data_IF_229467112063
#
_entry.id   IF_229467112063
#
_cell.length_a   1.000
_cell.length_b   1.000
_cell.length_c   1.000
_cell.angle_alpha   90.00
_cell.angle_beta   90.00
_cell.angle_gamma   90.00
#
_symmetry.space_group_name_H-M   'P 1'
#
loop_
_entity.id
_entity.type
_entity.pdbx_description
1 polymer ?
#
# COMPACT_ATOMS: atom_id res chain seq x y z
N UNK A 1 -3.34 -16.37 16.15
CA UNK A 1 -2.87 -14.82 16.12
C UNK A 1 -3.17 -14.10 17.43
N UNK A 2 -4.35 -13.96 18.24
CA UNK A 2 -4.46 -13.43 19.43
C UNK A 2 -3.73 -14.00 20.48
N UNK A 3 -2.46 -14.60 20.48
CA UNK A 3 -2.10 -15.36 21.25
C UNK A 3 -0.74 -14.48 21.86
N UNK A 4 -0.60 -13.47 20.54
CA UNK A 4 1.05 -13.07 20.56
C UNK A 4 0.88 -11.72 20.85
N UNK A 5 0.95 -11.51 22.14
CA UNK A 5 0.73 -9.76 22.66
C UNK A 5 1.44 -8.70 22.10
N UNK A 6 2.41 -9.03 20.81
CA UNK A 6 2.56 -8.00 20.02
C UNK A 6 1.90 -7.60 18.34
N UNK A 7 1.00 -8.53 18.17
CA UNK A 7 -0.20 -8.37 17.26
C UNK A 7 -1.30 -7.55 17.89
N UNK A 8 -1.69 -6.56 17.20
CA UNK A 8 -2.99 -5.92 17.65
C UNK A 8 -3.79 -6.00 15.82
N UNK A 9 -5.16 -6.38 16.10
CA UNK A 9 -5.91 -6.53 14.71
C UNK A 9 -7.36 -5.83 14.98
N UNK A 10 -7.42 -4.87 14.60
CA UNK A 10 -8.47 -3.77 14.76
C UNK A 10 -9.41 -4.17 13.29
N UNK A 11 -10.83 -4.47 13.62
CA UNK A 11 -11.99 -4.67 12.70
C UNK A 11 -12.76 -3.59 12.19
N UNK A 12 -12.04 -3.26 11.15
CA UNK A 12 -12.45 -2.05 10.48
C UNK A 12 -11.28 -1.49 9.27
N UNK A 13 -12.11 -1.51 8.16
CA UNK A 13 -11.22 -0.09 7.06
C UNK A 13 -10.47 0.64 7.46
N UNK A 14 -9.68 1.25 6.77
CA UNK A 14 -8.79 2.23 6.63
C UNK A 14 -9.51 3.18 5.26
N UNK A 15 -9.37 4.68 5.36
CA UNK A 15 -10.12 5.48 4.43
C UNK A 15 -9.53 7.00 5.11
N UNK A 16 -9.83 7.80 4.15
CA UNK A 16 -10.02 9.59 5.02
C UNK A 16 -10.71 10.05 5.16
N UNK A 17 -11.92 9.47 5.42
CA UNK A 17 -13.17 9.48 6.10
C UNK A 17 -13.86 8.95 6.72
N UNK A 18 -13.95 9.16 8.11
CA UNK A 18 -14.57 8.22 9.03
C UNK A 18 -16.27 8.18 8.65
N UNK A 19 -17.09 6.54 8.15
CA UNK A 19 -18.22 6.44 7.74
C UNK A 19 -18.40 5.22 8.04
N UNK A 20 -19.38 4.56 6.94
CA UNK A 20 -19.44 3.09 6.88
C UNK A 20 -19.59 3.18 5.21
N UNK A 21 -18.85 2.20 4.46
CA UNK A 21 -18.62 1.88 3.64
C UNK A 21 -19.69 0.24 3.19
N UNK A 22 -19.98 -0.40 2.04
CA UNK A 22 -20.22 -1.92 1.73
C UNK A 22 -19.36 -2.04 0.38
N UNK A 23 -18.99 -3.54 0.76
CA UNK A 23 -17.68 -3.76 0.42
C UNK A 23 -18.31 -4.73 -1.38
N UNK A 24 -17.48 -4.61 -2.26
CA UNK A 24 -17.37 -5.38 -3.22
C UNK A 24 -16.55 -6.84 -3.24
N UNK A 25 -17.25 -7.63 -2.47
CA UNK A 25 -16.67 -9.09 -2.26
C UNK A 25 -16.38 -9.99 -3.42
N UNK A 26 -15.30 -10.70 -3.33
CA UNK A 26 -14.67 -11.88 -4.02
C UNK A 26 -15.22 -12.74 -3.44
N UNK A 27 -16.04 -13.79 -4.06
CA UNK A 27 -16.43 -15.09 -3.69
C UNK A 27 -16.15 -16.25 -3.98
N UNK A 28 -15.08 -15.86 -4.86
CA UNK A 28 -14.11 -17.52 -5.00
C UNK A 28 -12.91 -17.55 -5.18
N UNK A 29 -12.17 -16.40 -4.62
CA UNK A 29 -10.63 -16.30 -4.58
C UNK A 29 -9.91 -15.67 -2.92
N UNK A 30 -10.85 -16.29 -1.82
CA UNK A 30 -10.53 -16.33 -0.79
C UNK A 30 -10.76 -14.61 -0.25
N UNK A 31 -11.08 -14.18 -0.93
CA UNK A 31 -11.81 -12.54 -0.31
C UNK A 31 -10.85 -12.01 -1.39
N UNK A 32 -9.27 -11.91 -1.50
CA UNK A 32 -8.28 -11.28 -1.63
C UNK A 32 -8.15 -10.28 -2.41
N UNK A 33 -9.49 -10.07 -3.68
CA UNK A 33 -9.62 -9.13 -4.65
C UNK A 33 -11.08 -7.65 -4.02
N UNK A 34 -11.20 -8.14 -2.85
CA UNK A 34 -12.65 -7.35 -2.07
C UNK A 34 -12.09 -6.27 -1.95
N UNK A 35 -12.74 -5.08 -2.50
CA UNK A 35 -13.00 -3.57 -2.89
C UNK A 35 -13.88 -2.85 -1.87
N UNK A 36 -13.87 -1.70 -1.33
CA UNK A 36 -14.64 -0.64 -1.46
C UNK A 36 -15.07 -0.03 -2.76
N UNK A 37 -14.07 -0.43 -3.62
CA UNK A 37 -14.34 0.20 -5.41
C UNK A 37 -14.82 -0.68 -6.17
N UNK A 38 -16.15 -0.29 -7.05
CA UNK A 38 -16.37 -1.05 -8.02
C UNK A 38 -15.23 -1.90 -9.00
N UNK A 39 -15.28 -3.01 -8.99
CA UNK A 39 -14.21 -4.00 -9.84
C UNK A 39 -14.17 -3.41 -11.68
N UNK A 40 -13.27 -3.22 -12.15
CA UNK A 40 -13.57 -2.58 -13.61
C UNK A 40 -12.60 -2.82 -14.33
N UNK A 41 -11.14 -2.44 -14.76
CA UNK A 41 -10.12 -3.96 -15.66
C UNK A 41 -9.37 -4.61 -15.02
N UNK A 42 -9.72 -4.93 -13.66
CA UNK A 42 -9.61 -5.85 -12.75
C UNK A 42 -9.90 -7.27 -13.50
N UNK A 43 -11.42 -7.20 -13.75
CA UNK A 43 -11.97 -8.58 -14.71
C UNK A 43 -11.27 -8.65 -15.98
N UNK A 44 -10.44 -8.19 -16.47
CA UNK A 44 -9.82 -8.44 -17.67
C UNK A 44 -8.74 -9.14 -17.23
N UNK A 45 -8.20 -8.86 -16.36
CA UNK A 45 -7.00 -9.91 -16.04
C UNK A 45 -7.50 -11.37 -15.20
N UNK A 46 -8.63 -10.95 -14.50
CA UNK A 46 -8.88 -12.10 -13.46
C UNK A 46 -10.58 -12.93 -13.72
N UNK A 47 -10.86 -13.08 -15.09
CA UNK A 47 -12.12 -13.06 -15.82
C UNK A 47 -13.02 -14.10 -14.74
N UNK A 48 -12.31 -14.87 -14.10
CA UNK A 48 -12.62 -15.81 -12.93
C UNK A 48 -12.82 -15.71 -11.55
N UNK A 49 -13.14 -13.97 -11.37
CA UNK A 49 -13.24 -14.02 -9.88
C UNK A 49 -14.53 -13.26 -10.02
N UNK A 50 -15.80 -13.78 -9.19
CA UNK A 50 -16.95 -13.23 -9.00
C UNK A 50 -17.02 -12.35 -8.23
N UNK A 51 -17.89 -11.24 -8.15
CA UNK A 51 -17.65 -10.29 -7.57
C UNK A 51 -19.86 -10.02 -7.04
N UNK A 52 -19.83 -9.66 -5.55
CA UNK A 52 -20.69 -9.07 -5.32
C UNK A 52 -20.81 -7.92 -4.42
N UNK A 53 -21.88 -6.95 -4.47
CA UNK A 53 -22.01 -6.23 -3.43
C UNK A 53 -23.27 -6.42 -2.74
N UNK A 54 -22.45 -7.15 -0.88
CA UNK A 54 -23.86 -7.42 -0.34
C UNK A 54 -23.82 -6.02 0.80
N UNK A 55 -24.99 -5.45 0.32
CA UNK A 55 -25.53 -4.45 0.84
C UNK A 55 -25.37 -4.47 2.81
N UNK A 56 -25.52 -6.14 3.60
CA UNK A 56 -25.58 -6.29 4.56
C UNK A 56 -24.40 -6.35 5.57
N UNK A 57 -23.09 -6.26 4.44
CA UNK A 57 -21.55 -6.27 4.91
C UNK A 57 -21.39 -4.67 4.77
N UNK A 58 -21.49 -4.04 6.01
CA UNK A 58 -21.20 -2.32 6.11
C UNK A 58 -19.80 -2.59 6.89
N UNK A 59 -19.05 -2.00 6.40
CA UNK A 59 -17.86 -1.88 7.32
C UNK A 59 -17.71 -0.41 7.92
N UNK A 60 -17.15 -0.24 9.12
CA UNK A 60 -17.23 0.70 9.41
C UNK A 60 -15.44 1.20 9.12
N UNK A 61 -15.53 2.39 8.67
CA UNK A 61 -14.30 2.96 7.74
C UNK A 61 -13.58 4.01 9.05
N UNK A 62 -12.16 3.74 8.90
CA UNK A 62 -11.47 4.72 10.03
C UNK A 62 -10.45 5.26 9.79
N UNK A 63 -9.87 6.27 10.16
CA UNK A 63 -8.60 6.97 9.75
C UNK A 63 -7.44 6.46 10.33
N UNK A 64 -6.42 5.65 9.79
CA UNK A 64 -5.35 5.63 10.69
C UNK A 64 -4.87 6.50 11.26
N UNK A 65 -4.68 7.90 11.46
CA UNK A 65 -4.66 8.29 12.48
C UNK A 65 -5.38 8.70 13.41
N UNK A 66 -6.55 8.29 13.66
CA UNK A 66 -7.59 8.10 14.90
C UNK A 66 -6.95 7.06 15.62
N UNK A 67 -6.21 5.85 15.30
CA UNK A 67 -5.44 5.28 16.20
C UNK A 67 -4.35 5.44 16.99
N UNK A 68 -3.80 5.26 18.07
CA UNK A 68 -2.97 5.39 18.99
C UNK A 68 -1.88 4.51 18.58
N UNK A 69 -1.06 4.52 17.78
CA UNK A 69 -0.03 3.55 17.27
C UNK A 69 1.26 4.07 17.55
N UNK A 70 1.95 3.90 18.31
CA UNK A 70 3.23 4.30 18.70
C UNK A 70 4.10 3.52 18.65
N UNK A 71 5.88 3.86 17.70
CA UNK A 71 7.02 3.36 17.52
C UNK A 71 6.70 2.17 16.10
N UNK A 72 5.51 2.60 15.27
CA UNK A 72 5.40 2.08 13.66
C UNK A 72 6.14 3.22 13.32
N UNK A 73 7.31 2.49 12.53
CA UNK A 73 8.06 2.90 11.19
C UNK A 73 7.99 3.03 9.77
N UNK A 74 6.99 1.63 9.79
CA UNK A 74 6.84 0.82 8.45
C UNK A 74 5.42 0.81 8.65
N UNK A 75 4.87 1.11 6.97
CA UNK A 75 3.25 1.21 7.12
C UNK A 75 3.40 0.14 5.36
N UNK A 76 2.87 -0.83 5.83
CA UNK A 76 2.14 -1.43 4.63
C UNK A 76 0.85 -1.57 3.91
N UNK A 77 0.62 -1.25 3.13
CA UNK A 77 -0.75 -0.72 2.76
C UNK A 77 -0.87 -1.70 1.42
N UNK A 78 -2.11 -2.46 1.15
CA UNK A 78 -2.95 -3.90 0.17
C UNK A 78 -4.39 -3.43 0.55
N UNK A 79 -5.27 -2.80 0.05
CA UNK A 79 -6.58 -2.33 0.08
C UNK A 79 -7.16 -2.10 -1.25
N UNK A 80 -6.99 -3.04 -2.49
CA UNK A 80 -7.41 -3.12 -3.34
C UNK A 80 -8.08 -1.55 -4.06
N UNK A 81 -7.40 -1.11 -4.45
CA UNK A 81 -7.44 0.33 -5.04
C UNK A 81 -7.85 1.48 -4.16
N UNK A 82 -8.13 1.28 -2.75
CA UNK A 82 -8.51 2.55 -1.83
C UNK A 82 -7.08 2.66 -0.76
N UNK A 83 -5.97 2.89 -1.69
CA UNK A 83 -4.54 2.56 -1.34
C UNK A 83 -4.09 4.25 -0.49
N UNK A 84 -4.89 5.42 -2.12
CA UNK A 84 -4.55 6.81 -1.52
C UNK A 84 -5.66 7.29 -0.42
N UNK A 85 -6.14 6.46 -0.36
CA UNK A 85 -7.78 7.04 0.92
C UNK A 85 -6.91 6.94 2.15
N UNK A 86 -6.38 5.31 2.64
CA UNK A 86 -5.55 5.13 3.52
C UNK A 86 -4.42 6.16 3.58
N UNK A 87 -3.37 6.21 2.68
CA UNK A 87 -2.61 7.29 3.08
C UNK A 87 -3.24 8.75 3.43
N UNK A 88 -4.59 9.21 3.22
CA UNK A 88 -4.98 10.70 3.12
C UNK A 88 -5.12 11.06 4.53
N UNK A 89 -5.90 9.09 5.05
CA UNK A 89 -6.44 9.41 6.08
C UNK A 89 -5.07 8.57 7.26
N UNK A 90 -4.05 8.86 7.10
CA UNK A 90 -2.78 8.65 7.93
C UNK A 90 -1.81 9.70 8.13
N UNK A 91 -1.84 10.77 7.56
CA UNK A 91 -0.75 11.63 7.14
C UNK A 91 -0.11 11.76 8.26
N UNK A 92 -0.50 12.16 10.07
CA UNK A 92 0.05 11.73 10.74
C UNK A 92 1.24 10.64 11.32
N UNK A 93 0.62 9.96 10.59
CA UNK A 93 1.11 8.66 10.79
C UNK A 93 2.65 8.85 9.92
N UNK A 94 2.33 8.69 8.32
CA UNK A 94 3.14 8.35 7.36
C UNK A 94 4.50 9.89 7.88
N UNK A 95 4.27 10.59 8.42
CA UNK A 95 5.01 11.72 8.77
C UNK A 95 6.36 11.39 10.26
N UNK A 96 5.45 10.38 10.55
CA UNK A 96 6.73 9.24 11.49
C UNK A 96 7.02 8.12 10.88
N UNK A 97 6.75 7.43 9.40
CA UNK A 97 7.56 6.57 8.98
C UNK A 97 8.47 7.09 8.48
N UNK A 98 9.41 5.78 8.05
CA UNK A 98 10.61 5.69 7.73
C UNK A 98 10.82 4.96 6.29
N UNK A 99 9.88 4.06 5.81
CA UNK A 99 9.32 3.31 4.95
C UNK A 99 8.28 3.12 4.61
N UNK A 100 7.52 2.87 2.96
CA UNK A 100 6.08 2.61 2.65
C UNK A 100 6.31 1.30 1.51
N UNK A 101 5.68 0.47 2.13
CA UNK A 101 5.32 -0.94 1.11
C UNK A 101 3.95 -0.96 0.56
N UNK A 102 3.28 -0.47 -0.81
CA UNK A 102 2.18 -0.21 -0.64
C UNK A 102 2.21 -0.66 -2.31
N UNK A 103 0.80 -1.21 -2.76
CA UNK A 103 0.28 -1.81 -3.50
C UNK A 103 -0.09 -0.36 -4.89
N UNK A 104 0.62 -0.49 -6.06
CA UNK A 104 0.38 0.54 -7.19
C UNK A 104 0.00 -0.14 -8.48
N UNK A 105 -0.97 0.78 -9.03
CA UNK A 105 -1.58 0.27 -10.57
C UNK A 105 -1.45 1.29 -11.52
N UNK A 106 -1.13 0.63 -12.42
CA UNK A 106 -0.99 1.31 -13.62
C UNK A 106 -2.07 1.92 -14.48
N UNK A 107 -3.01 1.33 -14.40
CA UNK A 107 -4.42 0.79 -14.59
C UNK A 107 -5.63 1.16 -13.80
N UNK A 108 -6.80 1.70 -14.04
CA UNK A 108 -7.93 1.74 -13.36
C UNK A 108 -8.81 0.17 -13.41
N UNK A 109 -7.60 -0.46 -12.16
CA UNK A 109 -8.39 -2.02 -12.02
C UNK A 109 -9.65 -2.05 -11.21
N UNK A 110 -9.74 -0.95 -10.46
CA UNK A 110 -11.42 -0.46 -9.67
C UNK A 110 -11.37 0.73 -10.27
N UNK A 111 -12.93 1.39 -9.92
CA UNK A 111 -13.41 2.62 -10.72
C UNK A 111 -12.65 3.88 -9.86
N UNK A 112 -12.16 4.60 -9.68
CA UNK A 112 -11.43 5.64 -9.32
C UNK A 112 -10.22 5.30 -8.56
N UNK A 113 -9.50 3.89 -9.01
CA UNK A 113 -8.43 3.75 -7.88
C UNK A 113 -7.47 4.73 -8.48
N UNK A 114 -6.31 5.18 -7.54
CA UNK A 114 -5.38 5.76 -7.43
C UNK A 114 -4.32 4.89 -8.97
N UNK A 115 -3.57 5.95 -9.43
CA UNK A 115 -2.53 5.61 -10.02
C UNK A 115 -1.22 5.64 -9.76
N UNK A 116 -0.25 5.03 -10.04
CA UNK A 116 1.58 4.86 -8.97
C UNK A 116 1.93 6.32 -9.24
N UNK A 117 1.53 7.40 -10.17
CA UNK A 117 1.57 8.61 -10.46
C UNK A 117 1.14 9.56 -9.30
N UNK A 118 -0.07 9.41 -8.64
CA UNK A 118 -0.93 10.10 -8.04
C UNK A 118 0.16 9.76 -6.30
N UNK A 119 -0.20 8.01 -6.32
CA UNK A 119 0.79 7.79 -4.91
C UNK A 119 2.02 8.57 -5.02
N UNK A 120 2.86 8.62 -5.66
CA UNK A 120 4.06 9.17 -6.19
C UNK A 120 3.68 10.68 -5.55
N UNK A 121 3.20 11.28 -6.67
CA UNK A 121 2.91 12.72 -5.88
C UNK A 121 2.26 13.37 -5.19
N UNK A 122 1.62 12.23 -4.06
CA UNK A 122 0.76 12.67 -2.62
C UNK A 122 2.22 12.19 -1.75
N UNK A 123 2.63 11.48 -1.94
CA UNK A 123 4.00 10.91 -0.95
C UNK A 123 5.48 11.72 -0.96
N UNK A 124 5.38 12.37 -2.39
CA UNK A 124 5.97 13.44 -2.55
C UNK A 124 6.51 14.94 -1.38
N UNK A 125 4.87 15.28 -0.78
CA UNK A 125 4.61 15.97 0.01
C UNK A 125 5.09 15.69 1.45
N UNK A 126 5.54 14.73 1.80
CA UNK A 126 6.06 13.84 2.63
C UNK A 126 7.27 13.09 3.03
N UNK A 127 8.28 14.19 1.89
CA UNK A 127 9.54 14.06 1.72
C UNK A 127 9.83 12.20 1.51
N UNK A 128 8.79 11.74 0.78
CA UNK A 128 9.29 10.22 0.45
C UNK A 128 10.04 10.23 -0.88
N UNK A 129 10.93 9.31 -1.39
CA UNK A 129 11.14 8.68 -2.57
C UNK A 129 10.70 7.43 -3.12
N UNK A 130 10.40 6.69 -4.22
CA UNK A 130 10.30 5.79 -4.66
C UNK A 130 11.76 4.72 -5.12
N UNK A 131 11.65 4.01 -4.52
CA UNK A 131 13.44 3.20 -4.43
C UNK A 131 13.15 2.37 -5.17
N UNK A 132 11.92 1.62 -5.56
CA UNK A 132 11.50 0.06 -6.37
C UNK A 132 10.14 -0.13 -6.73
N UNK A 133 9.95 -0.76 -7.67
CA UNK A 133 8.71 -1.47 -8.07
C UNK A 133 8.76 -2.13 -8.77
N UNK A 134 8.25 -3.73 -8.26
CA UNK A 134 8.06 -4.37 -8.63
C UNK A 134 6.53 -4.97 -9.30
N UNK A 135 6.51 -4.97 -10.56
CA UNK A 135 5.28 -5.36 -11.53
C UNK A 135 5.41 -6.93 -11.42
N UNK A 136 4.22 -7.35 -10.48
CA UNK A 136 4.11 -9.02 -10.75
C UNK A 136 4.21 -9.32 -12.20
N UNK A 137 3.75 -9.12 -12.98
CA UNK A 137 4.57 -9.64 -14.83
C UNK A 137 4.58 -8.16 -15.28
N UNK A 138 5.27 -7.99 -16.90
CA UNK A 138 5.33 -7.01 -17.77
C UNK A 138 3.94 -6.47 -18.29
N UNK A 139 2.98 -7.85 -18.55
CA UNK A 139 1.09 -7.38 -18.99
C UNK A 139 0.40 -7.07 -17.71
N UNK A 140 0.40 -7.38 -16.39
CA UNK A 140 -0.13 -7.16 -15.31
C UNK A 140 -0.24 -5.71 -14.72
N UNK A 141 -1.24 -5.17 -14.56
CA UNK A 141 -1.07 -3.48 -14.74
C UNK A 141 -1.03 -3.26 -13.09
N UNK A 142 -0.66 -4.26 -12.20
CA UNK A 142 0.15 -3.84 -10.70
C UNK A 142 0.92 -4.83 -10.29
N UNK A 143 1.20 -4.17 -9.06
CA UNK A 143 3.14 -4.66 -8.40
C UNK A 143 3.05 -3.41 -7.17
N UNK A 144 3.66 -4.00 -6.51
CA UNK A 144 4.31 -3.46 -4.68
C UNK A 144 5.67 -2.09 -5.00
N UNK A 145 5.38 -1.55 -4.04
CA UNK A 145 6.14 0.09 -4.49
C UNK A 145 6.84 0.24 -3.45
N UNK A 146 7.97 0.28 -3.07
CA UNK A 146 8.84 0.36 -1.72
C UNK A 146 9.24 1.75 -2.01
N UNK A 147 8.62 2.68 -0.96
CA UNK A 147 9.03 4.46 -0.82
C UNK A 147 9.82 4.38 0.01
N UNK A 148 11.07 5.23 0.56
CA UNK A 148 11.75 5.56 1.74
C UNK A 148 12.12 7.11 2.10
N UNK A 149 11.62 7.56 3.04
CA UNK A 149 12.37 8.82 3.60
C UNK A 149 13.53 9.62 3.05
N UNK A 150 13.63 10.53 2.43
CA UNK A 150 14.87 11.04 1.64
C UNK A 150 16.07 11.05 2.50
N UNK A 151 15.91 11.42 3.76
CA UNK A 151 16.89 11.00 4.75
C UNK A 151 17.67 9.90 4.99
N UNK A 152 16.41 9.13 4.67
CA UNK A 152 16.88 7.47 4.89
C UNK A 152 17.71 7.15 3.78
N UNK A 153 18.11 7.60 2.51
CA UNK A 153 18.28 7.15 1.29
C UNK A 153 19.60 8.06 0.84
N UNK A 154 20.64 7.50 0.81
CA UNK A 154 22.53 7.62 0.63
C UNK A 154 22.08 8.78 -0.55
N UNK A 155 22.96 9.91 -0.55
CA UNK A 155 22.88 11.16 -1.70
C UNK A 155 22.70 9.81 -2.69
N UNK A 156 24.04 9.29 -3.17
CA UNK A 156 24.94 8.72 -4.06
C UNK A 156 23.68 7.98 -4.82
N UNK A 157 22.82 6.85 -3.81
CA UNK A 157 21.72 6.41 -4.43
C UNK A 157 20.64 7.01 -4.99
N UNK A 158 19.96 8.63 -4.18
CA UNK A 158 19.09 9.24 -5.10
C UNK A 158 19.22 9.40 -6.63
N UNK A 159 20.56 9.64 -6.70
CA UNK A 159 21.04 10.07 -8.60
C UNK A 159 20.53 9.53 -9.24
N UNK A 160 21.39 8.02 -8.66
CA UNK A 160 20.62 6.28 -9.71
C UNK A 160 19.56 5.90 -9.40
N UNK A 161 18.56 6.12 -8.53
CA UNK A 161 17.61 5.39 -8.72
C UNK A 161 16.62 6.77 -9.99
N UNK A 162 16.97 8.13 -9.78
CA UNK A 162 16.09 8.66 -10.84
C UNK A 162 16.16 8.13 -12.03
N UNK A 163 17.30 7.45 -12.03
CA UNK A 163 17.74 6.63 -13.55
C UNK A 163 17.22 5.19 -13.84
N UNK A 164 17.56 4.73 -12.40
CA UNK A 164 16.63 2.91 -12.19
C UNK A 164 15.69 2.80 -12.09
N UNK A 165 14.68 3.10 -12.13
CA UNK A 165 13.25 3.22 -12.55
C UNK A 165 12.56 3.01 -13.33
N UNK A 166 13.68 3.13 -14.74
CA UNK A 166 13.72 1.86 -15.82
C UNK A 166 14.04 0.43 -15.62
N UNK A 167 15.11 -0.28 -15.03
CA UNK A 167 15.81 -1.25 -14.91
C UNK A 167 15.71 -2.60 -14.03
N UNK A 168 15.23 -3.18 -14.45
CA UNK A 168 14.94 -4.21 -13.45
C UNK A 168 15.36 -4.88 -12.25
N UNK A 169 14.98 -4.45 -11.02
CA UNK A 169 15.17 -4.08 -9.85
C UNK A 169 14.95 -5.67 -8.46
N UNK A 170 15.59 -7.05 -9.49
CA UNK A 170 15.25 -8.20 -8.18
C UNK A 170 16.43 -8.26 -7.04
N UNK A 171 17.14 -7.21 -7.15
CA UNK A 171 18.12 -7.71 -5.54
C UNK A 171 18.07 -6.69 -4.69
N UNK A 172 17.28 -5.31 -5.24
CA UNK A 172 17.89 -4.22 -4.52
C UNK A 172 16.78 -3.45 -3.17
N UNK A 173 15.25 -4.92 -3.46
CA UNK A 173 14.24 -4.81 -2.16
C UNK A 173 14.51 -5.59 -1.10
N UNK A 174 15.70 -7.09 -1.15
CA UNK A 174 16.09 -8.01 -0.24
C UNK A 174 17.14 -7.35 0.27
N UNK A 175 18.08 -6.40 -0.54
CA UNK A 175 19.41 -5.51 0.30
C UNK A 175 18.87 -4.42 1.37
N UNK A 176 17.99 -3.51 1.03
CA UNK A 176 17.60 -2.50 1.91
C UNK A 176 16.80 -3.17 3.08
N UNK A 177 15.83 -4.21 2.77
CA UNK A 177 15.11 -4.82 4.28
C UNK A 177 16.28 -5.61 5.01
N UNK A 178 17.04 -6.41 4.25
CA UNK A 178 18.03 -6.98 5.28
C UNK A 178 18.83 -5.49 6.03
N UNK A 179 19.45 -4.45 5.62
CA UNK A 179 19.97 -3.65 6.36
C UNK A 179 19.51 -3.25 7.02
N UNK A 180 17.74 -2.77 7.50
CA UNK A 180 16.91 -2.28 8.23
C UNK A 180 16.85 -3.12 9.36
N UNK A 181 16.93 -4.39 8.92
CA UNK A 181 16.96 -5.36 10.07
C UNK A 181 18.06 -5.40 11.15
N UNK A 182 18.87 -5.31 10.22
CA UNK A 182 20.72 -5.67 11.16
C UNK A 182 20.77 -4.32 11.81
N UNK A 183 20.08 -2.93 11.67
CA UNK A 183 20.62 -1.71 12.34
C UNK A 183 19.85 -2.27 13.87
N UNK A 184 18.54 -2.82 13.77
CA UNK A 184 18.29 -3.04 15.27
C UNK A 184 18.30 -3.89 15.99
N UNK A 185 19.71 -4.35 15.30
CA UNK A 185 20.43 -5.14 16.15
C UNK A 185 21.97 -4.80 17.24
N UNK A 186 22.11 -4.06 16.85
CA UNK A 186 23.28 -3.60 16.98
C UNK A 186 22.92 -1.95 18.01
N UNK A 187 22.18 -1.92 19.03
CA UNK A 187 21.42 -1.20 19.87
C UNK A 187 20.79 -1.86 21.23
#
# INVERSE_FOLDING_TARGET
FQKNNLIKIFNTGLGDVENNLTMYKDLNNDSQSSSFLKPKDHLKYHSYINFTLDEKEVIPIMKLDSYKINNANILCVDVQGFELKVLKGGERFIENCDAILIEVNRKELYEGCPHINDIDKFLKNFEFIRVSTKWWKQTIPWGDALYLKKNKVPFINRLSLVFKNYINTKNLTFFILSRFINIKNKI
#
